data_IF_270369313436
#
_entry.id   IF_270369313436
#
_cell.length_a   1.000
_cell.length_b   1.000
_cell.length_c   1.000
_cell.angle_alpha   90.00
_cell.angle_beta   90.00
_cell.angle_gamma   90.00
#
_symmetry.space_group_name_H-M   'P 1'
#
loop_
_entity.id
_entity.type
_entity.pdbx_description
1 polymer ?
#
# COMPACT_ATOMS: atom_id res chain seq x y z
N UNK A 1 -26.08 10.53 -20.07
CA UNK A 1 -24.73 9.57 -20.64
C UNK A 1 -23.85 10.60 -20.68
N UNK A 2 -22.74 10.21 -19.25
CA UNK A 2 -21.40 11.03 -19.50
C UNK A 2 -20.32 10.41 -20.14
N UNK A 3 -19.90 11.33 -21.39
CA UNK A 3 -18.74 11.05 -21.85
C UNK A 3 -17.13 11.71 -21.16
N UNK A 4 -17.19 10.57 -20.33
CA UNK A 4 -15.14 10.63 -19.85
C UNK A 4 -14.72 9.81 -20.47
N UNK A 5 -13.29 10.79 -20.92
CA UNK A 5 -12.16 9.76 -21.49
C UNK A 5 -11.76 8.37 -20.54
N UNK A 6 -11.59 6.93 -21.29
CA UNK A 6 -11.15 6.13 -21.24
C UNK A 6 -9.87 5.79 -21.64
N UNK A 7 -8.75 5.12 -20.77
CA UNK A 7 -7.70 4.33 -21.14
C UNK A 7 -7.93 2.75 -20.48
N UNK A 8 -7.58 1.90 -20.89
CA UNK A 8 -7.23 0.82 -20.02
C UNK A 8 -5.71 0.32 -19.52
N UNK A 9 -5.36 -0.28 -19.07
CA UNK A 9 -4.23 -0.90 -18.93
C UNK A 9 -4.51 -2.65 -18.37
N UNK A 10 -3.54 -3.19 -19.22
CA UNK A 10 -3.41 -4.82 -18.46
C UNK A 10 -4.60 -5.28 -17.52
N UNK A 11 -5.37 -5.60 -17.79
CA UNK A 11 -6.49 -5.82 -17.36
C UNK A 11 -7.24 -4.60 -16.38
N UNK A 12 -6.90 -3.48 -16.35
CA UNK A 12 -7.59 -2.48 -15.84
C UNK A 12 -8.16 -1.46 -16.91
N UNK A 13 -9.42 -0.78 -16.28
CA UNK A 13 -9.73 0.19 -16.82
C UNK A 13 -9.54 1.30 -15.92
N UNK A 14 -8.92 2.08 -16.67
CA UNK A 14 -8.95 3.68 -16.33
C UNK A 14 -10.25 4.44 -16.38
N UNK A 15 -10.87 4.97 -15.15
CA UNK A 15 -11.58 5.86 -15.12
C UNK A 15 -11.31 7.07 -14.01
N UNK A 16 -11.25 8.18 -15.24
CA UNK A 16 -11.39 9.55 -14.88
C UNK A 16 -12.32 10.23 -14.12
N UNK A 17 -12.44 10.45 -12.95
CA UNK A 17 -13.07 11.00 -12.21
C UNK A 17 -13.53 12.22 -12.75
N UNK A 18 -14.98 13.26 -12.43
CA UNK A 18 -15.46 14.26 -13.08
C UNK A 18 -14.49 15.06 -12.47
N UNK A 19 -13.89 14.89 -10.91
CA UNK A 19 -12.67 16.23 -10.87
C UNK A 19 -11.63 16.30 -12.23
N UNK A 20 -11.57 15.34 -12.79
CA UNK A 20 -10.14 15.76 -13.43
C UNK A 20 -10.38 16.59 -15.22
N UNK A 21 -9.70 17.56 -15.59
CA UNK A 21 -9.72 17.83 -16.94
C UNK A 21 -9.46 16.76 -18.15
N UNK A 22 -9.77 16.52 -19.25
CA UNK A 22 -9.35 15.96 -20.53
C UNK A 22 -7.61 16.24 -20.11
N UNK A 23 -7.16 17.31 -20.22
CA UNK A 23 -5.78 17.11 -20.00
C UNK A 23 -4.59 16.21 -19.21
N UNK A 24 -5.32 16.49 -17.69
CA UNK A 24 -4.91 15.96 -16.75
C UNK A 24 -4.93 14.23 -17.08
N UNK A 25 -5.64 13.82 -17.90
CA UNK A 25 -6.03 12.34 -18.01
C UNK A 25 -4.72 12.22 -18.96
N UNK A 26 -4.76 13.11 -19.92
CA UNK A 26 -3.82 12.76 -21.06
C UNK A 26 -2.26 12.65 -20.11
N UNK A 27 -2.11 13.39 -19.58
CA UNK A 27 -0.77 13.88 -18.77
C UNK A 27 -0.52 12.51 -17.84
N UNK A 28 -1.23 11.77 -16.91
CA UNK A 28 -1.66 10.56 -16.47
C UNK A 28 -1.22 9.38 -17.37
N UNK A 29 -1.47 9.29 -18.03
CA UNK A 29 -0.70 7.99 -19.18
C UNK A 29 0.50 7.66 -18.99
N UNK A 30 1.38 8.96 -19.60
CA UNK A 30 3.24 8.57 -19.63
C UNK A 30 3.35 8.04 -18.37
N UNK A 31 2.80 8.95 -17.49
CA UNK A 31 3.58 7.98 -16.12
C UNK A 31 3.08 6.61 -15.82
N UNK A 32 2.12 6.74 -15.68
CA UNK A 32 1.03 5.26 -15.35
C UNK A 32 2.43 3.93 -16.02
N UNK A 33 2.29 4.46 -17.60
CA UNK A 33 2.94 3.90 -18.22
C UNK A 33 4.69 3.67 -18.03
N UNK A 34 5.07 4.23 -17.22
CA UNK A 34 6.81 4.72 -17.10
C UNK A 34 7.13 3.80 -15.70
N UNK A 35 5.70 3.93 -14.57
CA UNK A 35 5.73 2.60 -13.88
C UNK A 35 4.90 1.47 -13.86
N UNK A 36 5.14 0.78 -15.18
CA UNK A 36 4.63 -0.04 -15.91
C UNK A 36 3.30 -0.82 -15.38
N UNK A 37 2.47 0.34 -15.61
CA UNK A 37 0.93 -0.20 -15.59
C UNK A 37 0.24 -0.01 -17.31
N UNK A 38 0.31 -1.21 -17.93
CA UNK A 38 0.55 -1.37 -19.24
C UNK A 38 -0.84 -0.87 -19.80
N UNK A 39 -0.95 0.31 -20.39
CA UNK A 39 -1.85 0.85 -20.99
C UNK A 39 -2.47 0.28 -22.17
N UNK A 40 -3.67 -0.28 -22.32
CA UNK A 40 -4.64 -0.93 -24.06
C UNK A 40 -5.51 -0.18 -24.32
N UNK A 41 -5.43 0.24 -25.48
CA UNK A 41 -6.77 0.92 -26.09
C UNK A 41 -7.62 -0.20 -27.38
N UNK A 42 -8.79 -0.54 -26.67
CA UNK A 42 -8.86 -1.61 -27.12
C UNK A 42 -10.66 -1.70 -26.35
N UNK A 43 -11.43 -2.23 -27.21
CA UNK A 43 -12.99 -2.46 -27.05
C UNK A 43 -13.58 -3.90 -26.84
N UNK A 44 -12.72 -4.76 -26.32
CA UNK A 44 -12.73 -6.05 -26.05
C UNK A 44 -13.09 -6.45 -24.41
N UNK A 45 -14.12 -6.41 -23.98
CA UNK A 45 -13.65 -6.75 -22.48
C UNK A 45 -13.50 -8.02 -21.97
N UNK A 46 -12.08 -8.00 -20.75
CA UNK A 46 -11.74 -9.44 -20.72
C UNK A 46 -12.69 -9.88 -19.55
N UNK A 47 -13.08 -10.91 -18.58
CA UNK A 47 -13.64 -11.53 -17.85
C UNK A 47 -12.83 -10.69 -16.74
N UNK A 48 -14.10 -9.65 -16.37
CA UNK A 48 -13.91 -8.82 -15.42
C UNK A 48 -12.88 -7.89 -15.16
N UNK A 49 -12.97 -6.07 -15.75
CA UNK A 49 -12.23 -5.28 -15.24
C UNK A 49 -11.55 -5.14 -14.43
N UNK A 50 -10.50 -4.85 -13.50
CA UNK A 50 -10.45 -4.06 -12.81
C UNK A 50 -10.27 -2.65 -12.64
N UNK A 51 -11.14 -1.59 -11.53
CA UNK A 51 -11.19 -0.15 -12.52
C UNK A 51 -10.21 0.48 -11.47
N UNK A 52 -9.54 1.08 -12.04
CA UNK A 52 -8.77 1.95 -11.35
C UNK A 52 -9.27 3.82 -11.73
N UNK A 53 -9.48 4.03 -10.73
CA UNK A 53 -10.10 5.33 -10.48
C UNK A 53 -8.92 6.68 -10.46
N UNK A 54 -8.64 7.69 -11.48
CA UNK A 54 -8.08 8.54 -10.88
C UNK A 54 -9.13 9.72 -10.51
N UNK A 55 -8.39 10.80 -9.64
CA UNK A 55 -9.28 11.86 -9.09
C UNK A 55 -8.06 12.84 -8.67
N UNK A 56 -8.50 13.96 -8.25
CA UNK A 56 -7.95 14.88 -8.27
C UNK A 56 -6.74 14.91 -6.34
N UNK A 57 -7.08 14.41 -5.85
CA UNK A 57 -6.95 13.85 -4.27
C UNK A 57 -7.33 14.64 -3.50
N UNK A 58 -8.64 15.24 -3.45
CA UNK A 58 -9.19 15.88 -2.83
C UNK A 58 -10.88 14.61 -2.46
N UNK A 59 -10.65 14.06 -1.52
CA UNK A 59 -11.74 13.22 -1.26
C UNK A 59 -12.93 14.15 -0.69
N UNK A 60 -14.34 14.19 -1.59
CA UNK A 60 -15.47 14.63 -1.34
C UNK A 60 -16.18 13.81 -0.60
N UNK A 61 -17.78 14.25 -0.46
CA UNK A 61 -18.95 13.41 0.05
C UNK A 61 -19.08 12.86 -0.95
N UNK A 62 -19.26 12.96 -2.41
CA UNK A 62 -19.80 12.10 -3.64
C UNK A 62 -18.22 10.61 -3.71
N UNK A 63 -17.39 11.36 -3.23
CA UNK A 63 -16.17 9.82 -3.34
C UNK A 63 -16.79 9.35 -1.88
N UNK A 64 -16.68 9.81 -0.94
CA UNK A 64 -17.51 8.85 0.52
C UNK A 64 -18.55 8.04 0.04
N UNK A 65 -19.48 8.38 -0.57
CA UNK A 65 -21.05 7.78 -1.28
C UNK A 65 -20.53 7.13 -1.77
N UNK A 66 -19.40 6.94 -3.11
CA UNK A 66 -19.01 5.89 -4.06
C UNK A 66 -18.50 4.57 -3.04
N UNK A 67 -17.49 5.36 -2.52
CA UNK A 67 -16.86 4.23 -1.26
C UNK A 67 -18.04 3.49 -0.25
N UNK A 68 -18.88 3.68 -0.31
CA UNK A 68 -19.80 2.79 0.68
C UNK A 68 -20.54 2.40 -0.30
N UNK A 69 -21.18 2.54 -1.63
CA UNK A 69 -21.80 1.59 -2.08
C UNK A 69 -21.07 0.72 -2.65
N UNK A 70 -20.04 1.05 -3.71
CA UNK A 70 -19.49 0.00 -4.91
C UNK A 70 -18.08 0.89 -4.52
N UNK A 71 -17.45 0.31 -3.65
CA UNK A 71 -15.80 0.96 -3.88
C UNK A 71 -15.12 0.94 -4.57
N UNK A 72 -14.72 1.72 -5.70
CA UNK A 72 -13.49 1.24 -6.55
C UNK A 72 -12.18 0.27 -6.24
N UNK A 73 -12.03 -0.80 -6.70
CA UNK A 73 -10.93 -1.88 -6.01
C UNK A 73 -9.76 -1.22 -6.32
N UNK A 74 -9.09 -0.06 -7.06
CA UNK A 74 -8.15 0.49 -6.94
C UNK A 74 -8.52 2.52 -6.76
N UNK A 75 -8.01 3.58 -6.43
CA UNK A 75 -7.80 4.80 -6.63
C UNK A 75 -6.90 5.24 -6.56
N UNK A 76 -6.49 6.20 -7.41
CA UNK A 76 -4.93 6.64 -7.64
C UNK A 76 -5.22 8.51 -7.65
N UNK A 77 -4.69 9.34 -6.89
CA UNK A 77 -4.61 10.28 -6.49
C UNK A 77 -3.29 11.47 -7.34
N UNK A 78 -3.94 12.22 -8.87
CA UNK A 78 -2.79 13.10 -9.06
C UNK A 78 -2.31 14.28 -8.20
N UNK A 79 -2.01 14.06 -7.54
CA UNK A 79 -0.81 15.22 -6.35
C UNK A 79 0.32 15.52 -6.50
N UNK A 80 0.95 15.11 -7.82
CA UNK A 80 1.85 15.35 -7.83
C UNK A 80 1.85 16.49 -8.82
N UNK A 81 3.32 17.07 -9.07
CA UNK A 81 3.69 18.39 -10.49
C UNK A 81 2.61 17.99 -10.93
N UNK A 82 2.06 19.43 -12.09
CA UNK A 82 1.18 19.52 -12.86
C UNK A 82 -0.11 18.57 -12.99
N UNK A 83 -0.59 17.96 -11.82
CA UNK A 83 -1.69 17.26 -11.63
C UNK A 83 -1.19 15.82 -12.26
N UNK A 84 -0.35 15.13 -11.94
CA UNK A 84 -0.09 13.80 -12.32
C UNK A 84 -0.42 12.79 -10.95
N UNK A 85 0.04 11.70 -11.40
CA UNK A 85 0.44 10.96 -10.41
C UNK A 85 1.23 10.55 -9.49
N UNK A 86 1.78 10.24 -8.60
CA UNK A 86 3.19 10.48 -7.86
C UNK A 86 4.24 9.12 -8.44
N UNK A 87 5.35 9.37 -9.17
CA UNK A 87 5.94 8.69 -9.43
C UNK A 87 6.05 7.23 -8.69
N UNK A 88 6.67 7.30 -7.52
CA UNK A 88 6.31 6.09 -6.83
C UNK A 88 4.91 5.63 -6.04
N UNK A 89 3.72 6.18 -6.32
CA UNK A 89 2.75 5.54 -5.97
C UNK A 89 2.37 4.39 -7.52
N UNK A 90 2.78 5.18 -8.68
CA UNK A 90 2.64 4.57 -10.15
C UNK A 90 3.79 2.99 -9.95
N UNK A 91 4.68 3.59 -9.63
CA UNK A 91 5.90 2.27 -9.30
C UNK A 91 5.43 1.43 -8.63
N UNK A 92 4.69 1.37 -7.32
CA UNK A 92 4.43 0.53 -6.29
C UNK A 92 2.80 -0.13 -7.03
N UNK A 93 2.23 0.48 -7.67
CA UNK A 93 0.90 0.18 -8.17
C UNK A 93 1.52 -0.93 -9.51
N UNK A 94 2.24 -0.66 -10.34
CA UNK A 94 3.06 -1.40 -11.17
C UNK A 94 3.26 -3.01 -10.72
N UNK A 95 3.80 -2.57 -9.38
CA UNK A 95 5.04 -4.01 -8.88
C UNK A 95 3.31 -4.82 -8.40
N UNK A 96 2.60 -4.29 -7.53
CA UNK A 96 1.73 -4.71 -7.22
C UNK A 96 0.56 -5.72 -8.51
N UNK A 97 0.85 -4.91 -9.27
CA UNK A 97 -0.44 -5.58 -10.30
C UNK A 97 0.62 -6.66 -11.16
N UNK A 98 1.82 -6.67 -11.44
CA UNK A 98 2.78 -7.77 -11.97
C UNK A 98 3.13 -9.18 -10.58
N UNK A 99 2.75 -8.45 -9.57
CA UNK A 99 3.25 -9.71 -8.08
C UNK A 99 4.37 -9.24 -7.76
N UNK A 100 5.20 -8.44 -8.17
CA UNK A 100 6.88 -8.32 -8.10
C UNK A 100 7.08 -7.35 -6.42
N UNK A 101 8.00 -7.09 -6.18
CA UNK A 101 8.36 -6.89 -4.74
C UNK A 101 7.54 -5.23 -5.22
N UNK A 102 6.80 -5.34 -3.46
CA UNK A 102 6.83 -4.04 -3.26
C UNK A 102 8.08 -2.96 -2.35
N UNK A 103 8.66 -3.14 -1.81
CA UNK A 103 9.89 -2.56 -1.30
C UNK A 103 10.58 -2.44 -2.82
N UNK A 104 11.42 -1.16 -2.81
CA UNK A 104 11.93 -0.38 -4.22
C UNK A 104 13.18 -1.51 -4.52
N UNK A 105 13.44 -1.53 -5.79
CA UNK A 105 14.62 -2.67 -6.09
C UNK A 105 15.85 -1.86 -6.06
N UNK A 106 16.85 -2.96 -5.25
CA UNK A 106 18.38 -2.29 -4.66
C UNK A 106 18.18 -1.33 -4.07
N UNK A 107 16.82 -0.92 -3.33
CA UNK A 107 16.97 -0.05 -1.80
C UNK A 107 17.91 -1.67 -0.52
N UNK A 108 18.58 -0.75 -0.04
CA UNK A 108 18.80 -0.73 1.30
C UNK A 108 17.97 -1.21 1.56
N UNK A 109 17.40 -2.57 2.63
CA UNK A 109 16.43 -3.47 2.92
C UNK A 109 16.94 -4.13 4.53
N UNK A 110 16.70 -3.13 5.22
CA UNK A 110 16.52 -3.59 6.83
C UNK A 110 15.22 -4.47 6.86
N UNK A 111 16.00 -5.77 7.51
CA UNK A 111 14.86 -7.25 7.84
C UNK A 111 14.93 -7.17 9.36
N UNK A 112 14.04 -7.61 10.03
CA UNK A 112 13.31 -8.05 11.43
C UNK A 112 12.66 -9.00 11.60
N UNK A 113 12.83 -10.02 12.17
CA UNK A 113 11.95 -11.34 12.60
C UNK A 113 11.68 -10.78 13.96
N UNK A 114 10.04 -11.14 13.90
CA UNK A 114 9.93 -10.59 15.29
C UNK A 114 9.27 -11.81 15.77
N UNK A 115 9.56 -12.20 16.95
CA UNK A 115 9.01 -13.49 18.06
C UNK A 115 8.35 -13.01 19.28
N UNK A 116 9.61 -11.66 19.80
CA UNK A 116 9.10 -11.47 21.58
C UNK A 116 8.44 -10.04 21.05
N UNK A 117 7.46 -9.42 22.01
CA UNK A 117 6.89 -8.14 21.98
C UNK A 117 8.21 -7.26 22.34
N UNK A 118 9.33 -7.43 22.85
CA UNK A 118 10.56 -6.54 22.84
C UNK A 118 11.06 -5.94 21.49
N UNK A 119 10.85 -6.92 20.19
CA UNK A 119 11.69 -6.94 18.92
C UNK A 119 10.86 -5.75 18.27
N UNK A 120 8.83 -5.75 18.82
CA UNK A 120 8.56 -4.45 18.64
C UNK A 120 8.90 -3.10 18.86
N UNK A 121 9.28 -2.90 19.79
CA UNK A 121 10.03 -1.23 20.15
C UNK A 121 11.58 -1.30 19.23
N UNK A 122 11.92 -2.56 19.53
CA UNK A 122 13.59 -2.82 18.59
C UNK A 122 13.43 -2.24 17.35
N UNK A 123 12.28 -2.82 16.79
CA UNK A 123 11.91 -2.30 15.07
C UNK A 123 11.69 -1.02 14.64
N UNK A 124 10.72 -0.49 15.92
CA UNK A 124 10.22 0.64 15.56
C UNK A 124 11.36 1.63 15.88
N UNK A 125 12.15 1.29 17.23
CA UNK A 125 13.35 2.59 17.19
C UNK A 125 14.27 2.21 15.86
N UNK A 126 14.61 0.95 15.22
CA UNK A 126 15.47 1.05 14.02
C UNK A 126 15.03 1.93 12.81
N UNK A 127 13.68 2.02 12.79
CA UNK A 127 12.70 2.49 11.91
C UNK A 127 12.86 3.78 11.26
N UNK A 128 12.25 4.56 13.07
CA UNK A 128 12.77 5.98 13.38
C UNK A 128 14.07 6.34 13.12
N UNK A 129 15.43 5.61 13.42
CA UNK A 129 16.71 5.95 13.19
C UNK A 129 17.38 6.14 11.93
N UNK A 130 16.39 4.91 11.08
CA UNK A 130 16.53 5.31 9.80
C UNK A 130 16.34 5.91 8.89
N UNK A 131 14.96 6.69 9.11
CA UNK A 131 14.33 8.07 8.50
C UNK A 131 15.39 9.22 9.24
N UNK A 132 15.74 9.47 10.36
CA UNK A 132 16.57 10.20 10.97
C UNK A 132 18.02 10.81 10.12
N UNK A 133 18.56 8.95 9.86
CA UNK A 133 20.30 8.68 9.28
C UNK A 133 20.03 10.01 7.39
N UNK A 134 18.78 9.32 7.15
CA UNK A 134 17.92 10.12 5.69
C UNK A 134 18.06 11.37 5.54
N UNK A 135 17.85 12.23 6.83
CA UNK A 135 18.14 13.13 6.59
C UNK A 135 16.41 13.39 7.07
N UNK A 136 15.67 13.03 7.37
CA UNK A 136 14.15 13.22 8.03
C UNK A 136 13.98 13.84 9.06
N UNK A 137 12.90 14.43 9.07
CA UNK A 137 12.40 15.78 10.63
C UNK A 137 11.86 14.24 11.58
N UNK A 138 12.56 15.42 12.91
CA UNK A 138 12.01 14.15 14.50
C UNK A 138 10.74 14.39 14.30
N UNK A 139 9.27 14.98 13.60
CA UNK A 139 8.32 14.26 13.80
C UNK A 139 8.21 13.17 12.55
N UNK A 140 9.01 13.13 11.61
CA UNK A 140 8.68 11.93 10.58
C UNK A 140 9.36 10.68 11.16
N UNK A 141 10.15 10.93 11.76
CA UNK A 141 11.18 10.02 12.32
C UNK A 141 10.03 9.33 13.98
N UNK A 142 9.39 10.08 14.37
CA UNK A 142 8.79 9.83 15.29
C UNK A 142 7.27 9.24 14.61
N UNK A 143 6.89 9.75 13.62
CA UNK A 143 5.68 9.36 13.51
C UNK A 143 5.67 7.80 12.62
N UNK A 144 6.99 7.42 11.98
CA UNK A 144 7.65 6.17 11.33
C UNK A 144 7.46 5.23 12.72
N UNK A 145 8.73 5.17 13.69
CA UNK A 145 7.85 4.48 14.60
C UNK A 145 7.06 4.40 15.21
N UNK A 146 5.83 5.07 15.30
CA UNK A 146 4.77 4.93 15.68
C UNK A 146 3.82 3.70 14.67
N UNK A 147 3.96 4.50 13.32
CA UNK A 147 3.35 3.38 12.68
C UNK A 147 4.24 1.71 12.42
N UNK A 148 5.49 1.31 12.56
CA UNK A 148 5.92 0.26 12.54
C UNK A 148 5.56 -0.47 13.46
N UNK A 149 5.48 0.42 15.17
CA UNK A 149 4.90 -0.72 16.24
C UNK A 149 3.59 -0.97 16.30
N UNK A 150 2.53 -0.18 15.44
CA UNK A 150 1.58 -0.55 15.42
C UNK A 150 1.43 -1.70 14.30
N UNK A 151 1.73 -1.59 13.10
CA UNK A 151 1.98 -2.52 12.41
C UNK A 151 2.91 -4.00 12.45
N UNK A 152 3.85 -3.53 13.65
CA UNK A 152 4.33 -4.93 14.28
C UNK A 152 3.26 -5.92 15.26
N UNK A 153 3.10 -5.26 16.18
CA UNK A 153 1.98 -5.49 17.33
C UNK A 153 0.72 -5.61 16.45
N UNK A 154 0.07 -5.52 15.49
CA UNK A 154 -0.71 -6.33 14.57
C UNK A 154 -0.17 -7.94 14.35
N UNK A 155 0.77 -7.54 13.21
CA UNK A 155 1.08 -9.37 12.87
C UNK A 155 1.63 -10.31 13.94
N UNK A 156 2.40 -9.17 14.61
CA UNK A 156 2.57 -10.59 15.98
C UNK A 156 1.81 -10.81 16.72
N UNK A 157 0.74 -10.01 17.54
CA UNK A 157 -0.52 -10.30 18.53
C UNK A 157 -1.73 -10.51 17.80
N UNK A 158 -1.97 -9.81 16.72
CA UNK A 158 -3.36 -9.97 16.35
C UNK A 158 -3.84 -10.26 15.57
N UNK A 159 -2.91 -10.76 14.33
CA UNK A 159 -3.03 -11.88 13.30
C UNK A 159 -2.93 -13.04 13.73
N UNK A 160 -2.23 -13.80 14.79
CA UNK A 160 -2.28 -15.38 14.85
C UNK A 160 -3.52 -15.87 15.59
N UNK A 161 -4.05 -16.60 14.47
CA UNK A 161 -5.58 -17.53 15.27
C UNK A 161 -4.83 -19.37 15.42
N UNK A 162 -5.85 -19.89 16.07
CA UNK A 162 -5.71 -21.03 16.33
C UNK A 162 -6.47 -22.10 15.20
N UNK A 163 -6.10 -23.44 15.04
CA UNK A 163 -6.86 -24.05 13.96
C UNK A 163 -8.62 -24.23 13.71
N UNK A 164 -9.02 -23.23 14.66
CA UNK A 164 -10.34 -22.92 14.51
C UNK A 164 -10.38 -21.46 13.98
N UNK A 165 -9.53 -20.39 13.84
CA UNK A 165 -9.56 -19.19 13.30
C UNK A 165 -10.27 -18.13 14.40
N UNK A 166 -9.69 -18.43 15.75
CA UNK A 166 -10.07 -18.17 16.93
C UNK A 166 -8.55 -17.28 17.22
N UNK A 167 -8.61 -15.66 17.85
CA UNK A 167 -7.33 -15.55 18.48
C UNK A 167 -6.46 -16.00 19.02
N UNK A 168 -5.39 -16.05 18.66
CA UNK A 168 -4.33 -16.52 20.19
C UNK A 168 -3.64 -16.18 21.28
N UNK A 169 -3.57 -14.47 20.83
CA UNK A 169 -2.91 -13.69 21.55
C UNK A 169 -3.81 -12.56 21.83
N UNK A 170 -4.43 -11.58 20.77
CA UNK A 170 -5.26 -10.69 21.00
C UNK A 170 -6.06 -10.33 22.13
N UNK A 171 -6.50 -11.12 22.91
CA UNK A 171 -7.12 -11.34 24.14
C UNK A 171 -6.08 -11.09 25.34
N UNK A 172 -5.02 -11.31 25.47
CA UNK A 172 -4.08 -10.92 26.20
C UNK A 172 -2.53 -10.63 25.98
N UNK A 173 -2.39 -9.40 25.09
CA UNK A 173 -1.47 -8.75 24.76
C UNK A 173 -0.93 -8.49 25.99
N UNK A 174 -1.43 -7.94 26.88
CA UNK A 174 -0.39 -7.23 28.23
C UNK A 174 0.26 -8.83 28.38
N UNK A 175 0.22 -9.76 28.66
CA UNK A 175 0.72 -10.96 29.32
C UNK A 175 1.34 -11.77 28.42
N UNK A 176 1.22 -11.71 27.25
CA UNK A 176 2.89 -12.25 26.73
C UNK A 176 3.99 -11.04 26.04
N UNK A 177 4.71 -12.35 26.08
CA UNK A 177 6.05 -11.88 26.23
C UNK A 177 6.74 -12.25 24.96
N UNK A 178 6.54 -13.59 24.30
CA UNK A 178 6.92 -14.40 23.09
C UNK A 178 6.18 -15.17 22.63
N UNK A 179 5.66 -14.81 21.27
CA UNK A 179 4.78 -16.04 20.77
C UNK A 179 5.44 -17.19 20.00
N UNK A 180 4.89 -18.30 19.36
CA UNK A 180 5.20 -19.54 19.29
C UNK A 180 5.64 -18.92 17.80
N UNK A 181 6.61 -20.10 17.78
CA UNK A 181 8.25 -20.12 16.63
C UNK A 181 7.03 -19.71 15.32
N UNK A 182 6.37 -20.76 15.35
CA UNK A 182 5.63 -20.84 13.92
C UNK A 182 4.65 -19.21 14.03
N UNK A 183 4.23 -18.56 14.52
CA UNK A 183 3.58 -17.17 14.84
C UNK A 183 4.44 -15.99 14.41
N UNK A 184 5.89 -16.39 14.43
CA UNK A 184 6.83 -15.16 14.17
C UNK A 184 6.50 -14.26 12.73
N UNK A 185 6.66 -13.31 12.86
CA UNK A 185 6.23 -12.61 11.59
C UNK A 185 7.95 -11.61 11.35
N UNK A 186 7.94 -10.91 9.85
CA UNK A 186 9.21 -10.13 9.51
C UNK A 186 8.58 -8.96 9.28
N UNK A 187 9.87 -7.95 10.01
CA UNK A 187 9.31 -6.60 9.32
C UNK A 187 10.27 -6.02 8.42
N UNK A 188 10.09 -5.94 7.26
CA UNK A 188 11.08 -5.17 6.41
C UNK A 188 10.67 -3.61 5.98
N UNK A 189 11.89 -2.91 6.10
CA UNK A 189 11.88 -1.28 5.93
C UNK A 189 13.34 -1.12 4.87
N UNK A 190 12.75 0.00 4.23
CA UNK A 190 14.02 0.88 3.36
C UNK A 190 13.89 2.62 3.59
N UNK A 191 14.41 3.13 3.31
CA UNK A 191 14.35 4.68 2.90
C UNK A 191 15.19 5.19 1.66
N UNK A 192 14.30 5.09 0.97
CA UNK A 192 14.62 5.76 -0.42
C UNK A 192 14.06 6.81 -0.53
N UNK A 193 14.75 7.85 -1.78
CA UNK A 193 13.62 9.09 -2.04
C UNK A 193 12.95 10.03 -1.22
N UNK A 194 13.68 9.80 0.09
CA UNK A 194 13.25 10.37 1.11
C UNK A 194 11.11 10.27 1.92
N UNK A 195 11.38 9.01 1.44
CA UNK A 195 9.78 8.22 1.87
C UNK A 195 10.36 6.64 2.65
N UNK A 196 10.03 6.25 3.65
CA UNK A 196 9.85 4.83 4.13
C UNK A 196 8.94 4.21 3.49
N UNK A 197 9.20 2.96 2.96
CA UNK A 197 8.78 1.88 2.40
C UNK A 197 9.16 0.80 3.69
N UNK A 198 7.89 0.20 4.00
CA UNK A 198 7.49 -0.93 5.23
C UNK A 198 6.66 -2.12 4.74
N UNK A 199 7.08 -3.43 4.61
CA UNK A 199 6.32 -4.10 4.75
C UNK A 199 6.53 -5.42 5.30
N UNK A 200 5.59 -5.94 5.84
CA UNK A 200 4.90 -7.09 6.82
C UNK A 200 4.42 -8.25 6.85
N UNK A 201 5.44 -9.33 6.72
CA UNK A 201 5.06 -10.83 6.98
C UNK A 201 4.52 -11.33 7.88
N UNK A 202 3.18 -12.54 7.69
CA UNK A 202 2.95 -13.00 8.85
C UNK A 202 2.77 -14.26 8.25
N UNK A 203 2.32 -15.76 9.00
CA UNK A 203 2.26 -17.05 8.04
C UNK A 203 0.65 -16.84 8.10
N UNK A 204 -0.13 -16.37 8.46
CA UNK A 204 -1.80 -16.10 7.59
C UNK A 204 -2.19 -14.90 7.06
N UNK A 205 -1.01 -14.19 6.73
CA UNK A 205 -0.48 -13.17 5.14
C UNK A 205 0.04 -12.61 5.64
N UNK A 206 0.41 -11.59 4.70
CA UNK A 206 1.30 -10.47 4.74
C UNK A 206 0.45 -9.70 5.10
N UNK A 207 0.45 -8.44 4.72
CA UNK A 207 -0.49 -7.38 4.31
C UNK A 207 -0.72 -7.56 2.88
N UNK A 208 -1.25 -9.02 2.51
CA UNK A 208 -1.29 -9.84 0.93
C UNK A 208 -2.00 -8.47 0.52
N UNK A 209 -2.26 -7.95 -0.71
CA UNK A 209 -2.90 -7.22 -1.16
C UNK A 209 -4.32 -8.69 -1.39
N UNK A 210 -5.01 -8.98 -0.75
CA UNK A 210 -6.23 -9.57 -1.12
C UNK A 210 -7.11 -9.19 -2.39
N UNK A 211 -7.61 -10.20 -2.89
CA UNK A 211 -8.37 -9.58 -4.04
C UNK A 211 -9.27 -8.55 -3.57
N UNK A 212 -8.83 -7.12 -4.48
CA UNK A 212 -8.92 -5.55 -4.45
C UNK A 212 -10.72 -6.43 -4.86
N UNK A 213 -11.22 -6.08 -3.42
CA UNK A 213 -12.75 -6.17 -3.68
C UNK A 213 -13.17 -6.74 -4.30
N UNK A 214 -13.71 -8.30 -3.79
CA UNK A 214 -14.99 -8.99 -5.68
C UNK A 214 -15.64 -8.29 -5.65
#
# INVERSE_FOLDING_TARGET
MSTAPHLEAGGLLLIADESLSPAQVEQAAPVLAQGGVSLHQGSELPPGPRRLVLFDGRLSPAHAEALRREPPPLLLATRGPDGRPAAWEVRLLGSLLRGGALLPEGADVTRHRLQRVVDIGVTAEAASAAVSRAGGSRVAAGLVGDVVHELAANALLDAPVDSRGEPRYAHRRTEVREVAEEDACELSFAVEDGRMWLEGVDRFGGLRPGPFAR
#
